data_IF_731308012299
#
_entry.id   IF_731308012299
#
_cell.length_a   1.000
_cell.length_b   1.000
_cell.length_c   1.000
_cell.angle_alpha   90.00
_cell.angle_beta   90.00
_cell.angle_gamma   90.00
#
_symmetry.space_group_name_H-M   'P 1'
#
loop_
_entity.id
_entity.type
_entity.pdbx_description
1 polymer ?
#
# COMPACT_ATOMS: atom_id res chain seq x y z
N UNK A 1 -29.19 11.96 19.46
CA UNK A 1 -29.36 10.23 20.03
C UNK A 1 -29.23 9.05 19.14
N UNK A 2 -30.51 9.19 17.91
CA UNK A 2 -30.06 7.79 17.13
C UNK A 2 -29.15 7.62 16.57
N UNK A 3 -28.67 8.51 15.67
CA UNK A 3 -27.27 8.53 15.06
C UNK A 3 -26.20 8.31 15.81
N UNK A 4 -25.85 8.54 16.49
CA UNK A 4 -24.86 8.63 17.52
C UNK A 4 -24.91 6.44 17.73
N UNK A 5 -25.78 6.24 18.66
CA UNK A 5 -25.88 5.05 18.59
C UNK A 5 -26.17 3.83 17.62
N UNK A 6 -26.77 4.56 16.38
CA UNK A 6 -25.71 3.70 15.25
C UNK A 6 -24.52 3.69 14.47
N UNK A 7 -23.84 4.74 14.78
CA UNK A 7 -21.90 4.78 14.68
C UNK A 7 -21.65 4.11 15.68
N UNK A 8 -22.14 3.87 16.94
CA UNK A 8 -21.11 3.45 18.14
C UNK A 8 -21.92 2.02 18.09
N UNK A 9 -22.77 1.43 17.46
CA UNK A 9 -23.34 0.15 16.91
C UNK A 9 -22.33 -1.15 16.74
N UNK A 10 -22.25 -2.38 17.73
CA UNK A 10 -21.27 -3.33 17.00
C UNK A 10 -21.83 -4.25 16.17
N UNK A 11 -23.59 -4.15 15.89
CA UNK A 11 -24.45 -4.57 15.12
C UNK A 11 -24.08 -3.69 13.70
N UNK A 12 -23.95 -2.18 13.85
CA UNK A 12 -23.56 -1.75 12.49
C UNK A 12 -21.92 -2.31 11.92
N UNK A 13 -21.09 -2.50 12.85
CA UNK A 13 -19.79 -2.49 12.59
C UNK A 13 -20.21 -4.34 11.90
N UNK A 14 -20.49 -4.93 12.38
CA UNK A 14 -20.74 -6.28 12.26
C UNK A 14 -20.96 -6.35 10.51
N UNK A 15 -22.37 -5.50 10.22
CA UNK A 15 -22.91 -5.33 8.72
C UNK A 15 -21.63 -4.67 7.80
N UNK A 16 -21.06 -4.15 7.85
CA UNK A 16 -20.35 -2.88 7.50
C UNK A 16 -19.04 -3.66 7.28
N UNK A 17 -18.54 -4.72 7.85
CA UNK A 17 -17.31 -5.66 8.06
C UNK A 17 -18.27 -6.40 6.90
N UNK A 18 -19.02 -7.09 6.63
CA UNK A 18 -19.86 -7.77 5.71
C UNK A 18 -19.98 -7.62 4.53
N UNK A 19 -20.20 -6.11 4.20
CA UNK A 19 -20.37 -5.55 3.01
C UNK A 19 -19.06 -5.44 2.17
N UNK A 20 -18.23 -4.93 3.33
CA UNK A 20 -16.60 -4.86 2.72
C UNK A 20 -15.92 -5.76 2.36
N UNK A 21 -16.55 -7.29 2.67
CA UNK A 21 -15.52 -8.26 2.50
C UNK A 21 -16.73 -9.00 0.90
N UNK A 22 -17.70 -8.40 0.78
CA UNK A 22 -18.93 -8.82 -0.17
C UNK A 22 -18.14 -7.84 -1.30
N UNK A 23 -17.84 -6.51 -1.27
CA UNK A 23 -17.60 -5.38 -1.97
C UNK A 23 -16.35 -6.49 -2.47
N UNK A 24 -15.11 -6.51 -1.60
CA UNK A 24 -14.08 -6.92 -1.92
C UNK A 24 -13.89 -8.59 -2.71
N UNK A 25 -14.88 -9.24 -2.60
CA UNK A 25 -14.88 -9.96 -3.31
C UNK A 25 -15.47 -10.36 -4.96
N UNK A 26 -16.49 -9.08 -5.06
CA UNK A 26 -17.25 -8.47 -6.60
C UNK A 26 -15.90 -7.85 -7.24
N UNK A 27 -15.32 -6.83 -6.22
CA UNK A 27 -14.21 -6.58 -6.91
C UNK A 27 -13.14 -7.51 -7.65
N UNK A 28 -13.06 -8.46 -6.96
CA UNK A 28 -11.69 -9.47 -7.87
C UNK A 28 -12.52 -10.14 -8.84
N UNK A 29 -13.58 -10.66 -9.05
CA UNK A 29 -14.37 -10.67 -10.09
C UNK A 29 -14.41 -9.82 -11.22
N UNK A 30 -14.45 -8.59 -10.50
CA UNK A 30 -14.61 -7.77 -11.76
C UNK A 30 -13.03 -7.68 -12.27
N UNK A 31 -12.26 -7.21 -11.82
CA UNK A 31 -11.23 -6.84 -12.36
C UNK A 31 -10.58 -7.95 -13.07
N UNK A 32 -10.77 -9.50 -12.78
CA UNK A 32 -10.99 -10.24 -14.38
C UNK A 32 -11.80 -10.50 -15.06
N UNK A 33 -13.10 -9.86 -14.91
CA UNK A 33 -13.89 -9.76 -16.00
C UNK A 33 -13.60 -8.59 -16.65
N UNK A 34 -13.36 -7.34 -16.53
CA UNK A 34 -13.33 -6.00 -17.10
C UNK A 34 -11.19 -5.32 -17.08
N UNK A 35 -10.52 -6.30 -17.87
CA UNK A 35 -9.11 -6.03 -17.37
C UNK A 35 -8.64 -4.10 -18.30
N UNK A 36 -9.30 -4.59 -19.03
CA UNK A 36 -9.08 -3.07 -19.99
C UNK A 36 -9.45 -1.86 -18.92
N UNK A 37 -10.66 -2.05 -17.86
CA UNK A 37 -10.98 -1.15 -17.17
C UNK A 37 -9.75 -0.45 -15.67
N UNK A 38 -9.25 -2.26 -15.57
CA UNK A 38 -8.46 -2.25 -14.33
C UNK A 38 -7.23 -2.25 -14.50
N UNK A 39 -6.82 -2.76 -15.48
CA UNK A 39 -4.99 -3.22 -15.46
C UNK A 39 -4.12 -1.78 -14.99
N UNK A 40 -4.66 -0.77 -15.45
CA UNK A 40 -3.58 0.37 -15.12
C UNK A 40 -3.81 0.43 -13.65
N UNK A 41 -4.75 0.15 -12.93
CA UNK A 41 -4.77 0.72 -11.54
C UNK A 41 -3.37 0.07 -10.76
N UNK A 42 -3.06 -0.53 -10.85
CA UNK A 42 -1.53 -0.96 -10.26
C UNK A 42 -0.52 -0.17 -11.27
N UNK A 43 -0.51 0.04 -12.27
CA UNK A 43 0.58 1.15 -12.74
C UNK A 43 0.40 3.00 -12.21
N UNK A 44 -0.48 3.61 -11.66
CA UNK A 44 -0.77 4.88 -11.20
C UNK A 44 -1.17 4.79 -9.76
N UNK A 45 -1.47 5.84 -9.07
CA UNK A 45 -1.60 6.29 -7.63
C UNK A 45 -3.44 6.21 -8.04
N UNK A 46 -3.90 5.64 -6.80
CA UNK A 46 -5.62 5.43 -6.79
C UNK A 46 -5.78 6.69 -7.19
N UNK A 47 -5.95 8.18 -6.82
CA UNK A 47 -6.60 9.16 -7.15
C UNK A 47 -6.84 8.89 -8.26
N UNK A 48 -5.19 9.53 -9.24
CA UNK A 48 -4.74 9.52 -10.51
C UNK A 48 -5.96 8.52 -11.15
N UNK A 49 -6.16 7.20 -10.90
CA UNK A 49 -6.92 6.31 -11.57
C UNK A 49 -8.21 6.75 -11.45
N UNK A 50 -8.73 6.89 -10.20
CA UNK A 50 -10.22 6.79 -9.66
C UNK A 50 -10.87 8.46 -10.37
N UNK A 51 -10.06 9.26 -10.63
CA UNK A 51 -10.34 10.60 -11.14
C UNK A 51 -10.64 10.85 -12.87
N UNK A 52 -9.46 9.59 -13.45
CA UNK A 52 -10.32 9.17 -14.63
C UNK A 52 -10.98 8.09 -15.03
N UNK A 53 -11.55 7.08 -14.53
CA UNK A 53 -11.75 5.77 -14.86
C UNK A 53 -12.80 5.61 -13.64
N UNK A 54 -12.34 6.02 -12.87
CA UNK A 54 -13.55 5.85 -11.65
C UNK A 54 -15.14 5.71 -11.96
N UNK A 55 -15.78 6.49 -12.75
CA UNK A 55 -16.38 7.22 -13.18
C UNK A 55 -16.73 6.58 -14.58
N UNK A 56 -16.04 6.04 -14.66
CA UNK A 56 -16.62 5.82 -16.51
C UNK A 56 -17.23 4.81 -16.82
N UNK A 57 -17.46 3.98 -15.80
CA UNK A 57 -18.56 2.65 -16.19
C UNK A 57 -19.22 2.38 -14.57
N UNK A 58 -19.91 3.29 -13.94
CA UNK A 58 -20.90 2.62 -13.18
C UNK A 58 -20.62 1.55 -12.62
N UNK A 59 -21.41 0.40 -13.07
CA UNK A 59 -21.78 -0.40 -12.97
C UNK A 59 -20.31 -1.87 -12.58
N UNK A 60 -19.32 -2.14 -13.67
CA UNK A 60 -18.16 -2.78 -13.14
C UNK A 60 -17.07 -1.93 -11.91
N UNK A 61 -17.42 -0.62 -11.73
CA UNK A 61 -16.83 -0.02 -10.52
C UNK A 61 -17.66 -0.02 -9.65
N UNK A 62 -19.07 -0.71 -9.16
CA UNK A 62 -19.64 -0.35 -8.11
C UNK A 62 -18.85 -1.08 -7.02
N UNK A 63 -18.46 -1.76 -6.91
CA UNK A 63 -17.39 -2.92 -5.86
C UNK A 63 -16.86 -1.59 -4.80
N UNK A 64 -16.27 -1.14 -6.18
CA UNK A 64 -14.90 0.04 -5.21
C UNK A 64 -15.89 0.78 -4.37
N UNK A 65 -16.71 1.88 -4.68
CA UNK A 65 -18.05 2.63 -4.14
C UNK A 65 -18.23 2.00 -2.73
N UNK A 66 -18.99 1.12 -3.28
CA UNK A 66 -19.19 -0.12 -1.52
C UNK A 66 -17.95 -0.28 -0.83
N UNK A 67 -17.19 -0.55 -1.75
CA UNK A 67 -15.51 -0.75 -0.44
C UNK A 67 -15.42 0.35 0.41
N UNK A 68 -15.36 1.32 -0.65
CA UNK A 68 -15.13 2.81 -0.10
C UNK A 68 -15.75 3.27 1.15
N UNK A 69 -17.04 3.50 0.96
CA UNK A 69 -18.08 3.69 1.89
C UNK A 69 -17.85 2.54 3.01
N UNK A 70 -17.86 1.52 2.70
CA UNK A 70 -17.70 0.26 4.09
C UNK A 70 -16.66 1.04 4.89
N UNK A 71 -15.00 1.14 4.12
CA UNK A 71 -14.63 1.60 4.88
C UNK A 71 -14.36 2.86 5.89
N UNK A 72 -14.96 3.69 5.16
CA UNK A 72 -15.09 5.11 5.58
C UNK A 72 -16.07 5.21 6.97
N UNK A 73 -17.09 4.09 6.75
CA UNK A 73 -18.27 3.80 7.98
C UNK A 73 -17.50 3.56 8.72
N UNK A 74 -16.57 2.38 8.97
CA UNK A 74 -15.95 1.43 9.90
C UNK A 74 -15.12 2.97 10.42
N UNK A 75 -14.40 2.96 9.34
CA UNK A 75 -13.47 3.77 10.44
C UNK A 75 -14.29 5.47 11.10
N UNK A 76 -14.93 5.46 10.53
CA UNK A 76 -15.89 6.73 11.71
C UNK A 76 -16.62 5.72 12.81
N UNK A 77 -17.19 4.70 12.50
CA UNK A 77 -17.57 4.15 13.61
C UNK A 77 -16.42 3.21 14.55
N UNK A 78 -15.20 3.21 14.72
CA UNK A 78 -13.87 3.14 15.09
C UNK A 78 -13.82 4.03 16.01
N UNK A 79 -13.46 5.31 15.36
CA UNK A 79 -13.45 6.95 15.96
C UNK A 79 -14.06 7.07 16.84
N UNK A 80 -15.54 7.29 16.74
CA UNK A 80 -16.80 7.06 17.28
C UNK A 80 -16.61 6.01 18.81
N UNK A 81 -16.36 4.95 18.68
CA UNK A 81 -16.25 4.36 19.65
C UNK A 81 -15.20 4.23 20.57
N UNK A 82 -13.89 5.01 20.04
CA UNK A 82 -12.82 5.14 20.47
C UNK A 82 -12.84 6.53 21.60
N UNK A 83 -13.98 7.50 21.07
CA UNK A 83 -14.09 8.44 21.39
C UNK A 83 -14.72 8.53 22.74
N UNK A 84 -16.23 8.00 22.98
CA UNK A 84 -16.97 7.63 24.12
C UNK A 84 -16.00 7.04 25.10
N UNK A 85 -15.31 5.93 24.64
CA UNK A 85 -14.53 5.39 26.05
C UNK A 85 -13.28 6.41 26.25
N UNK A 86 -12.96 6.86 25.83
CA UNK A 86 -11.57 7.65 25.89
C UNK A 86 -11.99 8.56 27.29
N UNK A 87 -13.07 9.10 27.36
CA UNK A 87 -13.56 10.15 28.19
C UNK A 87 -14.04 9.59 29.95
N UNK A 88 -14.13 7.88 29.48
CA UNK A 88 -14.32 7.06 30.72
C UNK A 88 -13.21 6.59 31.11
N UNK A 89 -12.37 6.68 30.59
CA UNK A 89 -11.25 6.23 30.72
C UNK A 89 -10.03 7.31 31.79
N UNK A 90 -10.45 8.90 31.54
CA UNK A 90 -10.05 9.65 31.76
C UNK A 90 -10.72 10.23 33.16
N UNK A 91 -11.74 9.36 33.64
CA UNK A 91 -12.25 9.63 35.14
C UNK A 91 -11.88 8.27 35.97
N UNK A 92 -10.73 7.91 35.67
CA UNK A 92 -10.94 6.63 36.06
C UNK A 92 -9.48 5.69 36.70
N UNK A 93 -9.40 4.63 37.36
CA UNK A 93 -8.25 3.99 37.15
C UNK A 93 -7.88 3.15 36.12
N UNK A 94 -7.69 2.76 35.07
CA UNK A 94 -7.89 1.75 34.02
C UNK A 94 -6.31 0.73 33.65
N UNK A 95 -7.32 -0.58 33.73
CA UNK A 95 -6.49 -1.50 33.31
C UNK A 95 -5.78 -1.54 31.78
N UNK A 96 -4.76 -2.61 32.17
CA UNK A 96 -4.11 -2.25 30.37
C UNK A 96 -5.19 -3.45 29.30
N UNK A 97 -5.95 -4.22 29.79
CA UNK A 97 -6.76 -4.84 28.78
C UNK A 97 -8.30 -4.09 28.62
N UNK A 98 -8.46 -3.04 29.25
CA UNK A 98 -9.42 -1.98 28.76
C UNK A 98 -9.10 -1.85 27.71
N UNK A 99 -7.54 -1.16 27.96
CA UNK A 99 -6.84 -0.01 27.03
C UNK A 99 -6.82 -1.12 25.31
N UNK A 100 -6.44 -2.06 25.20
CA UNK A 100 -6.28 -2.92 24.08
C UNK A 100 -7.41 -2.98 23.29
N UNK A 101 -8.30 -2.68 23.48
CA UNK A 101 -9.55 -2.31 22.07
C UNK A 101 -9.21 -1.23 21.63
N UNK A 102 -8.66 0.22 22.51
CA UNK A 102 -9.01 1.65 21.54
C UNK A 102 -7.05 1.47 21.19
N UNK A 103 -6.43 0.78 21.65
CA UNK A 103 -4.82 0.59 20.52
C UNK A 103 -5.20 -0.51 19.39
N UNK A 104 -6.47 -1.11 19.47
CA UNK A 104 -6.81 -2.34 18.09
C UNK A 104 -7.79 -0.84 17.26
N UNK A 105 -8.33 -0.20 18.22
CA UNK A 105 -9.71 0.75 17.10
C UNK A 105 -8.17 1.61 16.37
N UNK A 106 -7.33 2.76 17.42
CA UNK A 106 -6.10 3.67 16.70
C UNK A 106 -5.35 3.18 15.53
N UNK A 107 -4.89 1.54 15.97
CA UNK A 107 -3.99 1.19 15.12
C UNK A 107 -5.36 0.98 13.70
N UNK A 108 -5.96 0.39 13.50
CA UNK A 108 -7.12 0.49 12.43
C UNK A 108 -6.91 1.47 11.84
N UNK A 109 -7.29 2.95 12.58
CA UNK A 109 -7.33 4.36 12.09
C UNK A 109 -6.17 4.30 11.18
N UNK A 110 -4.58 4.34 11.81
CA UNK A 110 -3.80 4.72 11.43
C UNK A 110 -3.19 3.72 9.97
N UNK A 111 -3.74 2.42 9.57
CA UNK A 111 -4.05 1.53 8.63
C UNK A 111 -4.96 2.45 7.44
N UNK A 112 -6.19 2.57 8.01
CA UNK A 112 -6.98 3.50 7.23
C UNK A 112 -6.67 5.08 6.59
N UNK A 113 -5.35 5.79 7.39
CA UNK A 113 -5.38 7.18 6.95
C UNK A 113 -4.10 7.02 6.64
N UNK A 114 -3.35 5.67 6.61
CA UNK A 114 -2.39 5.58 5.88
C UNK A 114 -2.32 4.99 4.27
N UNK A 115 -3.27 4.31 4.31
CA UNK A 115 -3.50 3.83 3.03
C UNK A 115 -4.53 5.41 2.28
N UNK A 116 -4.84 6.27 2.79
CA UNK A 116 -5.57 7.03 2.53
C UNK A 116 -4.37 8.16 1.93
N UNK A 117 -2.96 8.57 2.78
CA UNK A 117 -2.53 9.17 2.58
C UNK A 117 -1.62 8.42 0.96
N UNK A 118 -1.53 7.44 1.02
CA UNK A 118 -0.62 6.75 0.14
C UNK A 118 -1.42 6.65 -1.28
N UNK A 119 -2.66 6.51 -1.02
CA UNK A 119 -3.91 6.74 -2.39
C UNK A 119 -4.19 8.28 -3.09
N UNK A 120 -3.35 9.47 -1.92
CA UNK A 120 -3.07 10.91 -2.44
C UNK A 120 -2.37 11.32 -3.03
N UNK A 121 -0.95 11.14 -2.16
CA UNK A 121 0.01 11.86 -2.07
C UNK A 121 0.93 10.72 -2.87
N UNK A 122 0.90 9.66 -3.32
CA UNK A 122 1.84 8.81 -3.71
C UNK A 122 2.19 9.20 -4.94
N UNK A 123 3.57 8.42 -5.69
CA UNK A 123 3.43 8.51 -6.74
C UNK A 123 3.95 7.32 -7.31
N UNK A 124 4.03 7.01 -8.90
CA UNK A 124 4.29 6.12 -9.34
C UNK A 124 4.67 6.29 -10.88
N UNK A 125 5.93 6.10 -11.00
CA UNK A 125 7.15 6.19 -12.69
C UNK A 125 6.76 5.05 -13.07
N UNK A 126 6.10 4.14 -13.84
CA UNK A 126 6.43 3.24 -14.22
C UNK A 126 6.98 2.81 -15.74
N UNK A 127 7.71 2.22 -15.93
CA UNK A 127 8.23 1.79 -17.27
C UNK A 127 9.38 2.40 -17.73
N UNK A 128 10.61 2.74 -16.65
CA UNK A 128 11.93 3.55 -17.14
C UNK A 128 12.81 3.11 -17.45
N UNK A 129 12.87 2.38 -18.78
CA UNK A 129 13.97 1.69 -19.87
C UNK A 129 14.78 2.30 -20.13
N UNK A 130 16.29 1.43 -19.52
CA UNK A 130 17.47 2.05 -19.87
C UNK A 130 18.74 1.16 -19.89
N UNK A 131 19.25 1.29 -21.67
CA UNK A 131 20.19 0.39 -21.83
C UNK A 131 21.41 0.15 -21.01
N UNK A 132 22.09 -0.41 -20.84
CA UNK A 132 23.37 -0.99 -19.83
C UNK A 132 24.32 0.23 -20.69
N UNK A 133 24.81 0.99 -19.45
CA UNK A 133 25.92 2.20 -20.21
C UNK A 133 24.77 3.38 -20.39
N UNK A 134 23.58 3.18 -20.59
CA UNK A 134 22.84 4.98 -20.63
C UNK A 134 21.85 5.36 -19.63
N UNK A 135 20.99 6.40 -19.86
CA UNK A 135 20.64 6.94 -19.11
C UNK A 135 18.85 7.25 -19.59
N UNK A 136 18.24 7.34 -18.52
CA UNK A 136 17.11 8.01 -19.04
C UNK A 136 16.51 8.61 -17.64
N UNK A 137 15.81 9.25 -18.04
CA UNK A 137 14.69 10.73 -16.50
C UNK A 137 13.93 9.11 -16.24
N UNK A 138 14.11 10.26 -14.76
CA UNK A 138 12.96 9.05 -13.66
C UNK A 138 11.93 10.36 -13.58
N UNK A 139 10.77 10.42 -14.84
CA UNK A 139 9.35 11.06 -14.77
C UNK A 139 9.95 12.63 -14.32
N UNK A 140 8.93 13.18 -13.62
CA UNK A 140 8.78 14.63 -12.81
C UNK A 140 10.19 14.58 -11.91
N UNK A 141 10.71 13.63 -11.37
CA UNK A 141 11.64 13.46 -10.14
C UNK A 141 12.65 15.09 -10.36
N UNK A 142 13.61 14.70 -11.65
CA UNK A 142 14.52 15.67 -12.16
C UNK A 142 15.70 15.01 -11.70
N UNK A 143 15.50 13.58 -11.52
CA UNK A 143 16.29 12.52 -11.82
C UNK A 143 16.94 11.86 -13.57
N UNK A 144 18.27 11.58 -13.26
CA UNK A 144 18.78 10.89 -14.64
C UNK A 144 18.95 9.45 -13.33
N UNK A 145 18.65 8.52 -14.11
CA UNK A 145 18.89 6.98 -13.74
C UNK A 145 19.71 6.01 -14.49
N UNK A 146 20.98 5.98 -14.19
CA UNK A 146 21.95 5.61 -15.48
C UNK A 146 21.94 3.79 -15.44
N UNK A 147 21.90 2.84 -15.88
CA UNK A 147 22.21 1.10 -15.76
C UNK A 147 23.87 1.10 -16.03
N UNK A 148 24.66 1.17 -14.51
CA UNK A 148 25.94 0.93 -15.13
C UNK A 148 26.20 -0.45 -15.02
N UNK A 149 25.32 -1.34 -14.82
CA UNK A 149 26.02 -3.49 -15.19
C UNK A 149 24.37 -3.88 -15.01
N UNK A 150 23.92 -4.66 -15.65
CA UNK A 150 23.07 -5.33 -15.37
C UNK A 150 23.88 -7.17 -15.63
N UNK A 151 23.32 -7.59 -14.96
CA UNK A 151 23.67 -9.38 -15.06
C UNK A 151 22.72 -10.31 -14.38
N UNK A 152 22.46 -10.97 -15.62
CA UNK A 152 21.14 -12.19 -15.30
C UNK A 152 21.77 -13.96 -15.08
N UNK A 153 21.12 -13.94 -14.75
CA UNK A 153 21.71 -15.54 -14.70
C UNK A 153 20.23 -16.49 -14.67
N UNK A 154 20.17 -17.34 -16.23
CA UNK A 154 19.62 -18.02 -16.87
C UNK A 154 19.47 -19.41 -16.30
N UNK A 155 18.20 -19.74 -16.40
CA UNK A 155 18.46 -21.19 -15.94
C UNK A 155 18.37 -21.85 -17.43
N UNK A 156 18.28 -23.46 -17.53
CA UNK A 156 18.76 -24.33 -18.99
C UNK A 156 17.54 -24.47 -19.04
N UNK A 157 16.15 -24.13 -19.21
CA UNK A 157 15.04 -23.31 -19.41
C UNK A 157 14.60 -22.57 -19.73
N UNK A 158 15.63 -21.76 -19.37
CA UNK A 158 15.29 -20.07 -20.37
C UNK A 158 14.31 -19.05 -19.48
N UNK A 159 13.99 -19.50 -18.57
CA UNK A 159 13.93 -18.31 -17.36
C UNK A 159 14.94 -18.27 -16.11
N UNK A 160 15.09 -16.65 -16.27
CA UNK A 160 15.59 -16.04 -15.03
C UNK A 160 15.95 -16.70 -13.44
N UNK A 161 16.76 -17.01 -13.30
CA UNK A 161 17.21 -17.50 -12.23
C UNK A 161 17.48 -16.32 -10.72
N UNK A 162 18.29 -15.94 -11.31
CA UNK A 162 18.58 -14.55 -10.54
C UNK A 162 19.04 -13.45 -11.67
N UNK A 163 18.96 -12.45 -10.94
CA UNK A 163 19.36 -11.01 -11.76
C UNK A 163 19.15 -9.42 -10.80
N UNK A 164 20.38 -8.56 -11.30
CA UNK A 164 21.07 -7.60 -10.59
C UNK A 164 21.24 -6.13 -11.51
N UNK A 165 20.87 -5.32 -11.11
CA UNK A 165 21.44 -4.01 -11.57
C UNK A 165 21.98 -3.12 -10.80
N UNK A 166 23.20 -3.18 -11.20
CA UNK A 166 24.24 -1.71 -10.62
C UNK A 166 23.56 -0.14 -11.06
N UNK A 167 23.07 0.39 -10.15
CA UNK A 167 22.58 1.70 -10.82
C UNK A 167 23.29 2.69 -10.31
N UNK A 168 23.17 3.65 -10.78
CA UNK A 168 23.26 5.45 -10.05
C UNK A 168 22.50 6.36 -10.57
N UNK A 169 21.56 6.81 -9.79
CA UNK A 169 20.95 7.69 -9.57
C UNK A 169 21.47 9.45 -9.96
N UNK A 170 21.67 10.53 -10.70
CA UNK A 170 21.92 11.45 -10.90
C UNK A 170 21.26 12.57 -10.61
N UNK A 171 21.15 13.70 -10.26
CA UNK A 171 20.75 15.22 -10.62
C UNK A 171 21.05 16.44 -10.89
N UNK A 172 21.28 16.15 -12.50
CA UNK A 172 21.95 17.21 -13.34
C UNK A 172 23.43 15.95 -13.61
N UNK A 173 24.24 16.68 -13.15
CA UNK A 173 25.54 16.13 -13.87
C UNK A 173 25.56 15.18 -12.17
N UNK A 174 25.63 15.29 -11.02
CA UNK A 174 26.26 14.56 -9.87
C UNK A 174 25.33 13.60 -9.80
N UNK A 175 26.12 12.24 -9.07
CA UNK A 175 25.52 11.27 -8.74
C UNK A 175 25.03 11.81 -7.06
N UNK A 176 24.03 11.04 -7.15
CA UNK A 176 23.28 11.27 -5.16
C UNK A 176 22.78 10.35 -5.08
N UNK A 177 23.02 8.94 -5.75
CA UNK A 177 22.86 7.44 -5.27
C UNK A 177 23.36 6.83 -5.60
N UNK A 178 23.56 5.31 -5.60
CA UNK A 178 24.12 4.66 -6.49
C UNK A 178 23.82 3.24 -5.68
N UNK A 179 23.52 2.49 -5.86
CA UNK A 179 23.25 0.60 -5.23
C UNK A 179 23.05 -0.42 -6.34
N UNK A 180 23.00 -1.59 -5.83
CA UNK A 180 22.68 -2.53 -6.67
C UNK A 180 20.96 -2.82 -6.62
N UNK A 181 20.06 -3.24 -7.68
CA UNK A 181 18.96 -3.40 -7.54
C UNK A 181 18.92 -5.00 -7.69
N UNK A 182 17.64 -5.38 -7.10
CA UNK A 182 17.60 -7.10 -6.84
C UNK A 182 15.86 -6.98 -6.93
N UNK A 183 15.16 -8.32 -6.83
CA UNK A 183 14.34 -8.27 -6.31
C UNK A 183 13.42 -8.03 -5.53
N UNK A 184 14.06 -7.78 -4.26
CA UNK A 184 13.45 -7.53 -2.88
C UNK A 184 14.69 -6.68 -2.50
N UNK A 185 15.30 -6.15 -3.14
CA UNK A 185 16.51 -5.06 -2.57
C UNK A 185 16.42 -3.97 -3.88
N UNK A 186 15.70 -3.26 -3.40
CA UNK A 186 15.29 -1.74 -4.25
C UNK A 186 16.32 -0.30 -3.70
N UNK A 187 16.47 0.21 -4.92
CA UNK A 187 17.35 1.41 -4.16
C UNK A 187 16.36 2.63 -3.87
N UNK A 188 16.47 2.41 -2.45
CA UNK A 188 15.98 4.34 -2.00
C UNK A 188 16.36 5.38 -2.08
N UNK A 189 15.97 6.11 -2.28
CA UNK A 189 16.53 7.73 -2.48
C UNK A 189 15.46 8.52 -2.25
N UNK A 190 15.15 10.17 -1.62
CA UNK A 190 14.43 10.71 -0.99
C UNK A 190 12.87 10.02 -1.30
N UNK A 191 12.38 9.00 -0.81
CA UNK A 191 11.16 8.59 -0.53
C UNK A 191 10.56 7.52 -1.87
N UNK A 192 11.45 7.59 -2.66
CA UNK A 192 11.33 6.66 -4.00
C UNK A 192 12.13 5.56 -3.72
N UNK A 193 11.43 4.32 -4.23
CA UNK A 193 11.91 2.83 -4.14
C UNK A 193 12.30 2.97 -5.85
N UNK A 194 13.31 2.61 -5.99
CA UNK A 194 13.83 1.90 -7.65
C UNK A 194 13.65 0.43 -7.42
N UNK A 195 12.49 0.26 -8.46
CA UNK A 195 12.51 -1.35 -8.36
C UNK A 195 12.94 -2.12 -10.01
N UNK A 196 13.30 -3.22 -10.50
CA UNK A 196 13.43 -4.12 -11.80
C UNK A 196 12.17 -4.20 -12.02
N UNK A 197 11.16 -3.41 -12.91
CA UNK A 197 10.25 -4.51 -13.41
C UNK A 197 10.15 -5.51 -14.55
N UNK A 198 11.46 -5.34 -15.25
CA UNK A 198 11.38 -6.41 -16.37
C UNK A 198 12.77 -5.76 -16.82
N UNK A 199 13.31 -6.55 -17.99
CA UNK A 199 14.66 -6.16 -18.54
C UNK A 199 14.99 -7.90 -20.21
N UNK A 200 15.74 -7.20 -20.46
CA UNK A 200 16.10 -8.07 -21.92
C UNK A 200 17.05 -7.52 -22.49
N UNK A 201 17.57 -7.69 -24.00
CA UNK A 201 18.29 -7.46 -24.70
C UNK A 201 17.34 -6.62 -25.98
N UNK A 202 18.60 -5.92 -26.20
CA UNK A 202 17.77 -4.83 -27.03
C UNK A 202 18.14 -5.70 -29.12
N UNK A 203 17.37 -4.83 -29.82
CA UNK A 203 17.71 -5.33 -31.02
C UNK A 203 19.08 -5.75 -31.33
N UNK A 204 20.01 -5.44 -30.82
CA UNK A 204 21.46 -5.61 -31.20
C UNK A 204 22.44 -6.36 -30.21
N UNK A 205 21.73 -6.80 -29.20
CA UNK A 205 22.31 -7.54 -28.24
C UNK A 205 22.80 -6.91 -26.94
N UNK A 206 22.64 -5.72 -26.78
CA UNK A 206 22.96 -5.30 -25.50
C UNK A 206 21.54 -5.17 -24.46
N UNK A 207 21.97 -5.75 -23.16
CA UNK A 207 21.18 -5.67 -22.25
C UNK A 207 20.54 -4.42 -21.79
N UNK A 208 19.50 -3.95 -21.22
CA UNK A 208 18.57 -3.77 -20.90
C UNK A 208 17.71 -4.09 -19.84
N UNK A 209 17.62 -2.19 -18.66
CA UNK A 209 16.03 -2.74 -18.01
C UNK A 209 15.38 -1.92 -17.88
N UNK A 210 14.35 -2.36 -17.17
CA UNK A 210 13.12 -1.61 -16.99
C UNK A 210 13.14 -1.10 -15.49
N UNK A 211 12.84 -0.33 -15.07
CA UNK A 211 12.38 0.38 -13.86
C UNK A 211 11.05 0.75 -13.67
N UNK A 212 10.50 0.53 -12.61
CA UNK A 212 9.74 1.44 -11.58
C UNK A 212 10.02 2.28 -10.42
N UNK A 213 9.67 3.75 -10.55
CA UNK A 213 10.10 4.56 -9.34
C UNK A 213 8.93 4.74 -8.70
N UNK A 214 8.84 4.21 -7.49
CA UNK A 214 7.55 4.03 -6.92
C UNK A 214 7.96 5.09 -4.89
N UNK A 215 6.69 5.85 -4.83
CA UNK A 215 6.97 7.17 -3.53
C UNK A 215 5.72 6.83 -2.72
N UNK A 216 5.79 5.79 -1.57
CA UNK A 216 4.75 5.37 -1.04
C UNK A 216 4.98 6.26 0.92
N UNK A 217 4.47 7.02 0.38
CA UNK A 217 4.39 7.80 2.29
C UNK A 217 3.55 7.25 2.97
N UNK A 218 2.32 6.43 2.72
CA UNK A 218 2.33 5.86 3.84
C UNK A 218 2.87 4.41 4.34
N UNK A 219 3.57 3.89 3.32
CA UNK A 219 4.13 2.35 3.67
C UNK A 219 4.42 2.22 5.15
N UNK A 220 5.22 2.74 5.36
CA UNK A 220 6.12 2.61 7.24
C UNK A 220 4.73 3.16 7.54
N UNK A 221 4.18 3.28 7.63
CA UNK A 221 2.86 4.07 8.97
C UNK A 221 1.64 2.76 8.59
N UNK A 222 1.57 2.24 7.42
CA UNK A 222 0.77 1.07 7.61
C UNK A 222 1.59 -0.42 8.23
N UNK A 223 2.59 -0.55 7.97
CA UNK A 223 3.82 -1.32 8.39
C UNK A 223 3.84 -1.65 10.04
N UNK A 224 4.05 -0.39 10.51
CA UNK A 224 4.03 -0.09 12.13
C UNK A 224 2.64 -0.38 13.01
N UNK A 225 1.48 0.45 12.30
CA UNK A 225 -0.03 0.69 12.71
C UNK A 225 -0.53 -1.08 12.23
N UNK A 226 -0.53 -1.97 11.39
CA UNK A 226 -0.76 -3.26 11.01
C UNK A 226 0.11 -4.33 12.21
N UNK A 227 1.24 -3.84 12.28
CA UNK A 227 2.11 -4.64 13.50
C UNK A 227 1.30 -4.11 14.92
N UNK A 228 1.18 -2.84 15.32
CA UNK A 228 0.13 -2.62 16.19
C UNK A 228 -1.06 -3.33 16.51
N UNK A 229 -1.85 -3.65 15.23
CA UNK A 229 -2.85 -4.16 15.58
C UNK A 229 -2.71 -5.54 15.78
N UNK A 230 -2.19 -6.42 15.42
CA UNK A 230 -1.85 -7.62 15.45
C UNK A 230 -1.31 -8.44 16.80
N UNK A 231 -0.84 -7.15 17.30
CA UNK A 231 0.36 -7.09 18.74
C UNK A 231 -1.23 -6.93 19.46
N UNK A 232 -1.93 -5.82 19.99
CA UNK A 232 -3.30 -5.53 20.53
C UNK A 232 -4.18 -6.69 20.07
N UNK A 233 -4.54 -7.42 19.30
CA UNK A 233 -5.36 -8.73 18.83
C UNK A 233 -4.94 -9.83 19.62
N UNK A 234 -3.45 -9.86 20.01
CA UNK A 234 -3.30 -11.53 20.25
C UNK A 234 -2.96 -11.25 21.44
N UNK A 235 -2.55 -10.46 22.62
CA UNK A 235 -2.85 -9.33 23.45
C UNK A 235 -3.95 -9.54 24.41
N UNK A 236 -4.83 -9.36 23.49
CA UNK A 236 -6.70 -9.26 23.71
C UNK A 236 -6.86 -10.55 23.95
N UNK A 237 -6.79 -11.79 23.21
CA UNK A 237 -6.85 -12.68 23.25
C UNK A 237 -5.96 -13.91 24.11
N UNK A 238 -5.08 -13.17 24.96
CA UNK A 238 -4.49 -14.04 25.24
C UNK A 238 -5.20 -14.40 27.14
N UNK A 239 -5.07 -15.63 27.04
CA UNK A 239 -6.33 -15.62 28.62
C UNK A 239 -5.13 -15.44 30.03
N UNK A 240 -5.94 -14.42 30.44
CA UNK A 240 -5.30 -13.37 31.52
C UNK A 240 -5.79 -15.23 32.75
N UNK A 241 -5.06 -15.65 33.33
CA UNK A 241 -4.92 -16.62 34.65
C UNK A 241 -5.63 -15.69 35.27
N UNK A 242 -7.00 -16.24 36.03
CA UNK A 242 -7.73 -15.83 36.96
C UNK A 242 -6.36 -16.50 38.03
N UNK A 243 -5.73 -15.21 38.64
CA UNK A 243 -5.64 -15.61 39.76
C UNK A 243 -6.69 -15.60 41.12
N UNK A 244 -7.41 -16.71 41.19
CA UNK A 244 -8.28 -16.92 42.54
C UNK A 244 -7.52 -17.43 43.39
N UNK A 245 -7.09 -15.93 44.00
CA UNK A 245 -6.90 -16.55 45.80
C UNK A 245 -7.90 -16.06 46.47
#
# INVERSE_FOLDING_TARGET
>A
MALWRFLTSLKTCAWLGLAFCIAGAAGSVAMGRYPELFADMDAQVFAGWFARKGTADPGPTLWLYGLLLSTGLLAVNAACCTAERLVQIFRGTVTLRRLLPHAMHLAFLGVVLSHLASALYGDRIPGVAVPQGGFARVGGTGWVLRLDRFDSVMAPEGYPKDFSATVTLYRDTTPVARGVVRTNEPLFHEGYGIYIRNFGSTPWGAPYAVFDANRDPGATAILVASLLFTAANLLYLYPSRRTDA
#
